data_IF_928721531224
#
_entry.id   IF_928721531224
#
_cell.length_a   1.000
_cell.length_b   1.000
_cell.length_c   1.000
_cell.angle_alpha   90.00
_cell.angle_beta   90.00
_cell.angle_gamma   90.00
#
_symmetry.space_group_name_H-M   'P 1'
#
loop_
_entity.id
_entity.type
_entity.pdbx_description
1 polymer ?
#
# COMPACT_ATOMS: atom_id res chain seq x y z
N UNK A 1 -13.05 16.77 -4.88
CA UNK A 1 -13.06 15.50 -5.12
C UNK A 1 -13.80 15.04 -3.73
N UNK A 2 -14.82 14.78 -3.82
CA UNK A 2 -15.90 14.05 -2.92
C UNK A 2 -15.79 13.07 -3.05
N UNK A 3 -15.61 12.67 -1.53
CA UNK A 3 -15.40 11.02 -1.05
C UNK A 3 -16.23 10.02 -2.19
N UNK A 4 -17.13 10.30 -2.44
CA UNK A 4 -18.14 9.72 -3.76
C UNK A 4 -17.19 9.57 -4.78
N UNK A 5 -16.57 10.28 -5.34
CA UNK A 5 -16.05 10.26 -6.56
C UNK A 5 -15.05 9.22 -5.66
N UNK A 6 -14.40 9.18 -5.08
CA UNK A 6 -13.27 8.29 -4.83
C UNK A 6 -13.71 6.42 -4.60
N UNK A 7 -14.98 6.45 -4.01
CA UNK A 7 -15.57 5.07 -3.64
C UNK A 7 -16.33 4.98 -5.19
N UNK A 8 -16.20 5.89 -6.30
CA UNK A 8 -16.74 5.47 -7.94
C UNK A 8 -15.86 5.20 -8.36
N UNK A 9 -14.21 5.63 -8.33
CA UNK A 9 -13.52 5.52 -9.01
C UNK A 9 -12.68 3.64 -8.47
N UNK A 10 -13.06 3.65 -7.33
CA UNK A 10 -12.82 2.12 -6.91
C UNK A 10 -13.79 1.41 -7.22
N UNK A 11 -14.94 1.46 -7.24
CA UNK A 11 -15.61 1.12 -8.37
C UNK A 11 -15.59 0.78 -9.92
N UNK A 12 -15.43 1.35 -10.03
CA UNK A 12 -14.98 1.38 -11.99
C UNK A 12 -13.81 0.70 -11.61
N UNK A 13 -12.44 0.81 -11.09
CA UNK A 13 -11.64 0.08 -11.03
C UNK A 13 -11.79 -1.62 -10.99
N UNK A 14 -12.93 -1.79 -10.16
CA UNK A 14 -13.82 -3.40 -9.66
C UNK A 14 -14.70 -3.46 -11.08
N UNK A 15 -15.20 -3.01 -11.56
CA UNK A 15 -16.08 -3.42 -12.80
C UNK A 15 -15.10 -3.50 -13.71
N UNK A 16 -14.35 -2.36 -14.51
CA UNK A 16 -13.45 -2.61 -15.62
C UNK A 16 -12.70 -3.69 -15.23
N UNK A 17 -12.35 -4.11 -13.89
CA UNK A 17 -11.58 -5.35 -13.49
C UNK A 17 -12.08 -6.56 -14.21
N UNK A 18 -13.54 -6.91 -13.80
CA UNK A 18 -14.32 -8.17 -14.04
C UNK A 18 -14.40 -8.21 -15.91
N UNK A 19 -14.76 -7.05 -16.36
CA UNK A 19 -15.26 -7.24 -17.94
C UNK A 19 -14.19 -7.53 -19.23
N UNK A 20 -13.14 -7.44 -18.32
CA UNK A 20 -11.21 -7.34 -19.42
C UNK A 20 -10.67 -8.93 -18.79
N UNK A 21 -11.14 -9.37 -17.98
CA UNK A 21 -10.51 -10.59 -17.23
C UNK A 21 -10.52 -11.85 -17.82
N UNK A 22 -9.83 -12.27 -18.98
CA UNK A 22 -9.44 -13.42 -18.67
C UNK A 22 -9.27 -14.49 -18.00
N UNK A 23 -9.41 -15.77 -18.49
CA UNK A 23 -9.65 -16.90 -16.87
C UNK A 23 -8.49 -17.03 -15.82
N UNK A 24 -7.78 -16.20 -15.79
CA UNK A 24 -6.46 -16.89 -15.04
C UNK A 24 -6.02 -14.77 -14.53
N UNK A 25 -6.59 -14.19 -13.94
CA UNK A 25 -5.86 -13.31 -12.66
C UNK A 25 -5.01 -14.11 -11.45
N UNK A 26 -3.84 -13.50 -11.86
CA UNK A 26 -3.14 -14.44 -10.67
C UNK A 26 -3.57 -14.08 -9.76
N UNK A 27 -3.75 -15.28 -8.33
CA UNK A 27 -4.20 -14.92 -6.67
C UNK A 27 -3.59 -13.73 -6.33
N UNK A 28 -2.45 -13.63 -6.50
CA UNK A 28 -1.45 -12.64 -6.16
C UNK A 28 -2.22 -11.16 -5.86
N UNK A 29 -2.79 -11.03 -6.63
CA UNK A 29 -3.68 -9.53 -6.70
C UNK A 29 -4.61 -9.13 -6.17
N UNK A 30 -5.10 -10.68 -5.53
CA UNK A 30 -6.14 -10.97 -4.58
C UNK A 30 -5.74 -10.15 -3.06
N UNK A 31 -4.72 -11.12 -3.10
CA UNK A 31 -3.44 -10.79 -1.91
C UNK A 31 -4.19 -9.44 -1.64
N UNK A 32 -3.14 -8.30 -2.45
CA UNK A 32 -3.21 -7.05 -2.40
C UNK A 32 -4.32 -6.56 -2.19
N UNK A 33 -5.29 -6.62 -2.85
CA UNK A 33 -6.68 -6.22 -2.59
C UNK A 33 -7.17 -6.40 -1.42
N UNK A 34 -7.23 -7.42 -1.01
CA UNK A 34 -7.54 -8.02 0.51
C UNK A 34 -6.90 -7.50 1.35
N UNK A 35 -5.25 -7.10 1.67
CA UNK A 35 -4.45 -6.43 2.25
C UNK A 35 -4.48 -4.66 1.99
N UNK A 36 -5.36 -4.38 0.71
CA UNK A 36 -5.60 -2.65 0.75
C UNK A 36 -6.19 -2.52 2.03
N UNK A 37 -7.65 -3.01 2.43
CA UNK A 37 -8.21 -2.03 3.45
C UNK A 37 -8.02 -2.34 4.67
N UNK A 38 -7.06 -3.38 5.39
CA UNK A 38 -6.63 -2.97 6.49
C UNK A 38 -5.40 -2.37 6.74
N UNK A 39 -4.80 -2.07 5.23
CA UNK A 39 -3.29 -0.95 5.17
C UNK A 39 -4.12 0.47 5.53
N UNK A 40 -5.33 0.33 5.06
CA UNK A 40 -5.89 2.20 4.77
C UNK A 40 -6.09 2.02 6.21
N UNK A 41 -6.95 1.06 6.98
CA UNK A 41 -7.61 1.29 8.17
C UNK A 41 -6.43 1.11 9.69
N UNK A 42 -5.38 0.48 9.28
CA UNK A 42 -4.08 0.78 10.28
C UNK A 42 -3.50 2.38 9.96
N UNK A 43 -3.13 2.55 8.85
CA UNK A 43 -3.03 4.22 9.01
C UNK A 43 -3.85 4.77 9.17
N UNK A 44 -5.01 4.89 9.40
CA UNK A 44 -6.47 5.71 9.61
C UNK A 44 -5.71 5.75 11.40
N UNK A 45 -5.74 4.50 11.92
CA UNK A 45 -4.93 4.63 13.38
C UNK A 45 -3.95 5.26 13.93
N UNK A 46 -2.46 4.81 12.29
CA UNK A 46 -1.41 5.54 13.61
C UNK A 46 -1.50 7.01 12.71
N UNK A 47 -2.31 7.66 11.95
CA UNK A 47 -1.84 8.92 11.47
C UNK A 47 -1.55 9.95 13.03
N UNK A 48 -2.38 9.60 13.70
CA UNK A 48 -2.06 10.50 14.93
C UNK A 48 -0.21 10.54 15.75
N UNK A 49 -0.35 9.20 15.44
CA UNK A 49 1.55 8.56 16.01
C UNK A 49 2.08 9.81 14.96
N UNK A 50 1.86 9.15 13.43
CA UNK A 50 2.54 10.37 12.39
C UNK A 50 2.56 11.76 12.83
N UNK A 51 1.80 12.02 12.79
CA UNK A 51 1.55 13.65 12.90
C UNK A 51 2.32 14.16 14.08
N UNK A 52 2.73 13.23 15.46
CA UNK A 52 3.46 13.53 16.84
C UNK A 52 4.20 13.69 16.82
N UNK A 53 4.92 13.19 15.63
CA UNK A 53 6.63 12.80 15.75
C UNK A 53 7.07 14.47 15.11
N UNK A 54 8.43 14.39 15.72
CA UNK A 54 8.75 15.89 15.55
C UNK A 54 9.07 16.71 14.18
N UNK A 55 9.52 15.50 13.10
CA UNK A 55 9.14 16.08 11.65
C UNK A 55 8.24 14.94 10.85
N UNK A 56 6.91 15.45 11.01
CA UNK A 56 5.96 14.41 10.49
C UNK A 56 6.34 13.90 8.68
N UNK A 57 6.72 15.47 8.29
CA UNK A 57 7.10 15.44 6.88
C UNK A 57 8.16 14.39 6.25
N UNK A 58 9.17 14.57 7.25
CA UNK A 58 10.24 14.03 6.40
C UNK A 58 10.44 12.51 6.74
N UNK A 59 9.03 12.09 7.88
CA UNK A 59 9.02 10.85 7.84
C UNK A 59 8.31 10.33 6.96
N UNK A 60 7.15 10.22 6.56
CA UNK A 60 6.53 10.39 5.35
C UNK A 60 7.02 10.66 4.06
N UNK A 61 8.13 11.40 3.91
CA UNK A 61 8.92 11.66 2.78
C UNK A 61 9.78 10.27 2.52
N UNK A 62 10.68 9.56 3.44
CA UNK A 62 11.52 8.89 3.05
C UNK A 62 10.80 7.51 3.55
N UNK A 63 9.85 7.22 4.23
CA UNK A 63 9.27 6.10 4.21
C UNK A 63 8.42 5.76 3.08
N UNK A 64 7.54 6.92 2.36
CA UNK A 64 7.02 6.91 0.90
C UNK A 64 8.43 6.44 0.02
N UNK A 65 9.23 7.03 0.47
CA UNK A 65 10.20 6.34 -0.98
C UNK A 65 10.52 4.95 -0.21
N UNK A 66 10.93 4.56 0.72
CA UNK A 66 11.06 3.45 1.01
C UNK A 66 10.31 2.36 0.14
N UNK A 67 8.82 2.64 0.66
CA UNK A 67 7.60 2.14 0.12
C UNK A 67 7.70 1.60 -1.23
N UNK A 68 8.05 2.90 -1.81
CA UNK A 68 8.30 2.82 -3.54
C UNK A 68 9.31 1.72 -4.08
N UNK A 69 10.53 2.13 -3.32
CA UNK A 69 11.26 1.12 -3.79
C UNK A 69 11.28 -0.48 -3.60
N UNK A 70 10.30 -0.76 -2.13
CA UNK A 70 9.95 -1.92 -1.45
C UNK A 70 9.17 -2.78 -2.75
N UNK A 71 7.48 -1.47 -3.49
CA UNK A 71 7.01 -1.78 -4.59
C UNK A 71 7.95 -2.54 -5.44
N UNK A 72 8.45 -1.57 -5.87
CA UNK A 72 9.74 -2.23 -7.35
C UNK A 72 10.00 -3.67 -7.17
N UNK A 73 10.79 -3.31 -5.88
CA UNK A 73 11.38 -4.96 -5.80
C UNK A 73 10.58 -5.77 -5.96
N UNK A 74 9.12 -5.94 -5.03
CA UNK A 74 8.20 -7.19 -5.10
C UNK A 74 7.58 -7.29 -6.54
N UNK A 75 7.38 -5.85 -7.23
CA UNK A 75 7.09 -6.47 -8.83
C UNK A 75 8.20 -6.81 -9.44
N UNK A 76 9.23 -6.67 -9.78
CA UNK A 76 10.11 -7.25 -10.53
C UNK A 76 10.03 -8.79 -9.51
N UNK A 77 9.92 -9.08 -8.13
CA UNK A 77 10.60 -10.71 -8.01
C UNK A 77 8.57 -11.94 -8.52
N UNK A 78 7.46 -10.67 -8.73
CA UNK A 78 6.19 -11.23 -9.12
C UNK A 78 6.66 -11.59 -10.51
N UNK A 79 7.51 -10.46 -11.36
CA UNK A 79 7.50 -10.83 -12.98
C UNK A 79 8.74 -11.96 -13.25
N UNK A 80 9.69 -12.06 -12.23
CA UNK A 80 10.73 -13.01 -12.50
C UNK A 80 9.95 -14.66 -11.74
N UNK A 81 9.38 -14.33 -10.76
CA UNK A 81 8.90 -15.95 -10.64
C UNK A 81 7.04 -16.31 -11.74
N UNK A 82 7.36 -15.40 -12.84
CA UNK A 82 6.57 -15.61 -13.72
C UNK A 82 4.56 -15.45 -13.72
N UNK A 83 4.63 -15.30 -12.08
CA UNK A 83 3.20 -14.98 -11.30
C UNK A 83 2.29 -13.98 -12.19
N UNK A 84 2.96 -13.18 -12.64
CA UNK A 84 2.10 -12.09 -13.72
C UNK A 84 2.89 -12.07 -15.03
N UNK A 85 2.13 -12.43 -16.60
CA UNK A 85 2.72 -12.14 -17.97
C UNK A 85 2.97 -10.84 -18.02
N UNK A 86 1.28 -9.94 -17.80
CA UNK A 86 2.00 -8.44 -18.38
C UNK A 86 1.71 -7.62 -17.03
N UNK A 87 2.49 -6.56 -17.10
CA UNK A 87 2.42 -5.76 -15.94
C UNK A 87 1.51 -4.42 -16.04
N UNK A 88 0.55 -4.28 -15.92
CA UNK A 88 -0.51 -2.73 -16.48
C UNK A 88 -0.04 -2.09 -15.21
N UNK A 89 -0.13 -0.63 -15.48
CA UNK A 89 -0.65 0.70 -14.70
C UNK A 89 -1.14 0.24 -13.75
N UNK A 90 -2.39 -0.27 -13.80
CA UNK A 90 -2.93 -0.70 -12.66
C UNK A 90 -2.79 -1.23 -11.47
N UNK A 91 -2.29 -2.27 -12.09
CA UNK A 91 -1.50 -3.82 -11.57
C UNK A 91 -0.30 -3.30 -10.71
N UNK A 92 0.33 -1.79 -11.33
CA UNK A 92 1.53 -1.22 -10.22
C UNK A 92 0.98 -0.42 -9.04
N UNK A 93 0.03 0.09 -9.60
CA UNK A 93 -0.85 0.98 -8.15
C UNK A 93 -1.19 0.34 -7.00
N UNK A 94 -1.56 -1.22 -7.40
CA UNK A 94 -2.38 -2.37 -6.69
C UNK A 94 -1.37 -2.67 -5.50
N UNK A 95 -0.32 -2.63 -5.82
CA UNK A 95 0.89 -3.32 -5.20
C UNK A 95 1.17 -2.00 -4.56
N UNK A 96 1.44 -0.51 -5.18
CA UNK A 96 2.08 0.14 -4.25
C UNK A 96 1.43 0.72 -3.27
N UNK A 97 0.32 1.12 -3.40
CA UNK A 97 -0.63 1.53 -2.14
C UNK A 97 -0.79 1.05 -0.80
N UNK A 98 -0.85 -0.46 -0.60
CA UNK A 98 -0.76 -0.97 0.17
C UNK A 98 0.72 -1.37 1.06
N UNK A 99 1.88 -1.70 0.06
CA UNK A 99 2.93 -1.53 0.55
C UNK A 99 3.85 -0.65 1.10
N UNK A 100 3.44 0.14 0.77
CA UNK A 100 3.39 1.70 0.82
C UNK A 100 3.48 2.74 2.35
N UNK A 101 1.88 1.92 2.38
CA UNK A 101 1.10 2.12 3.46
C UNK A 101 1.65 1.09 4.77
N UNK A 102 1.53 0.12 4.46
CA UNK A 102 2.14 -1.19 5.57
C UNK A 102 3.55 -0.15 5.88
N UNK A 103 4.52 0.04 5.24
CA UNK A 103 5.86 0.34 5.43
C UNK A 103 5.75 1.36 6.39
N UNK A 104 4.92 2.80 6.32
CA UNK A 104 4.38 3.81 6.93
C UNK A 104 4.27 2.75 8.49
N UNK A 105 3.30 2.11 8.23
CA UNK A 105 2.42 1.99 9.46
C UNK A 105 3.62 1.39 10.46
N UNK A 106 4.08 0.23 9.76
CA UNK A 106 5.52 -0.63 10.61
C UNK A 106 6.32 0.35 10.98
N UNK A 107 7.27 1.21 10.43
CA UNK A 107 8.03 2.44 10.53
C UNK A 107 7.55 3.30 12.06
N UNK A 108 5.87 3.60 11.77
CA UNK A 108 5.39 4.39 13.21
C UNK A 108 5.41 3.29 14.43
N UNK A 109 4.86 2.11 14.37
CA UNK A 109 4.53 1.62 15.21
C UNK A 109 6.21 1.05 16.05
N UNK A 110 7.35 0.85 14.85
CA UNK A 110 8.73 0.56 15.56
C UNK A 110 9.14 1.79 16.30
N UNK A 111 9.23 3.14 15.89
CA UNK A 111 9.03 3.88 16.47
C UNK A 111 8.68 4.56 17.34
N UNK A 112 7.19 3.95 17.62
CA UNK A 112 6.58 4.31 18.94
C UNK A 112 7.11 3.16 20.17
N UNK A 113 7.38 2.11 19.57
CA UNK A 113 8.26 1.66 20.37
C UNK A 113 9.37 1.21 21.17
N UNK A 114 10.15 1.61 20.07
CA UNK A 114 11.34 2.36 20.82
C UNK A 114 11.68 3.63 21.77
N UNK A 115 10.76 4.07 21.78
CA UNK A 115 10.76 5.52 22.70
C UNK A 115 9.87 5.01 23.85
N UNK A 116 8.77 4.13 24.12
CA UNK A 116 8.75 3.39 25.43
C UNK A 116 9.80 2.27 25.93
N UNK A 117 10.60 2.28 25.41
CA UNK A 117 11.77 1.28 25.64
C UNK A 117 12.95 2.02 26.19
N UNK A 118 13.29 3.58 25.49
CA UNK A 118 14.34 4.05 25.90
C UNK A 118 14.37 5.32 26.53
N UNK A 119 13.11 5.91 26.52
CA UNK A 119 12.81 7.34 27.10
C UNK A 119 11.54 6.42 28.36
N UNK A 120 11.71 5.67 29.08
CA UNK A 120 10.94 5.29 29.91
C UNK A 120 12.12 5.02 31.29
#
# INVERSE_FOLDING_TARGET
MSILDIIEVFSDLLVISDKQAGPKRPKIYILFYVLLLPSIFWFAIEIRSVTALASPILFLGIFTLIGLILTIGTVIVIYKLELIEELRKKDFVTILIPVTLLTLCIASSVNRTYEIMFYK
#
